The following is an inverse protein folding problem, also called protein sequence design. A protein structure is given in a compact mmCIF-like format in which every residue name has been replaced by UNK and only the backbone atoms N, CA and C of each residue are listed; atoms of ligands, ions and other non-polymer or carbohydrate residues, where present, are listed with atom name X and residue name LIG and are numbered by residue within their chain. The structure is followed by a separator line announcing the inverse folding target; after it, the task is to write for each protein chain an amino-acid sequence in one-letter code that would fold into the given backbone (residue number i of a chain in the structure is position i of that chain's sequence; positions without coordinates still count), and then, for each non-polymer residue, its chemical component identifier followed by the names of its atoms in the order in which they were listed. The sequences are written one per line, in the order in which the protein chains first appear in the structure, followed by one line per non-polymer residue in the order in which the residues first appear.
data_IF_409800310461
#
_entry.id   IF_409800310461
#
_cell.length_a   1.000
_cell.length_b   1.000
_cell.length_c   1.000
_cell.angle_alpha   90.00
_cell.angle_beta   90.00
_cell.angle_gamma   90.00
#
_symmetry.space_group_name_H-M   'P 1'
#
loop_
_entity.id
_entity.type
_entity.pdbx_description
1 polymer ?
#
# COMPACT_ATOMS: atom_id res chain seq x y z
N UNK A 1 -6.02 37.22 -80.53
CA UNK A 1 -4.96 36.41 -80.03
C UNK A 1 -5.38 36.99 -78.48
N UNK A 2 -5.31 36.00 -77.32
CA UNK A 2 -6.17 36.01 -76.43
C UNK A 2 -5.10 36.03 -75.64
N UNK A 3 -4.57 37.75 -75.10
CA UNK A 3 -3.85 37.87 -73.52
C UNK A 3 -4.88 36.98 -72.62
N UNK A 4 -4.88 36.36 -71.46
CA UNK A 4 -5.13 35.94 -70.47
C UNK A 4 -4.45 36.14 -69.96
N UNK A 5 -5.02 37.29 -68.62
CA UNK A 5 -4.14 37.65 -67.49
C UNK A 5 -3.95 36.79 -66.67
N UNK A 6 -2.94 36.57 -66.44
CA UNK A 6 -2.06 35.67 -65.67
C UNK A 6 -2.36 36.45 -64.31
N UNK A 7 -3.19 36.55 -63.41
CA UNK A 7 -3.37 36.66 -62.19
C UNK A 7 -2.34 36.47 -61.04
N UNK A 8 -1.14 36.80 -60.69
CA UNK A 8 -0.48 36.03 -60.00
C UNK A 8 -1.34 36.01 -58.27
N UNK A 9 -1.15 34.26 -58.65
CA UNK A 9 -2.34 33.88 -57.09
C UNK A 9 -1.42 34.10 -55.71
N UNK A 10 -2.30 34.61 -55.46
CA UNK A 10 -2.67 35.11 -54.03
C UNK A 10 -2.20 33.75 -53.01
N UNK A 11 -0.66 33.74 -52.52
CA UNK A 11 0.03 33.06 -51.60
C UNK A 11 -0.32 33.18 -50.17
N UNK A 12 -1.38 32.71 -49.29
CA UNK A 12 -1.37 33.05 -48.19
C UNK A 12 -0.37 32.59 -47.03
N UNK A 13 1.01 33.27 -47.45
CA UNK A 13 1.92 33.28 -46.21
C UNK A 13 1.91 32.89 -44.92
N UNK A 14 0.79 33.36 -44.44
CA UNK A 14 0.59 33.48 -42.96
C UNK A 14 -0.08 32.37 -42.76
N UNK A 15 -0.96 32.06 -43.74
CA UNK A 15 -1.56 30.61 -42.95
C UNK A 15 -0.82 29.35 -42.90
N UNK A 16 0.29 29.09 -44.52
CA UNK A 16 1.36 28.52 -44.56
C UNK A 16 2.49 28.32 -43.42
N UNK A 17 2.78 29.35 -42.68
CA UNK A 17 3.60 30.05 -41.42
C UNK A 17 2.66 28.98 -40.48
N UNK A 18 1.52 29.24 -40.13
CA UNK A 18 0.71 28.37 -39.14
C UNK A 18 0.34 27.18 -38.99
N UNK A 19 0.31 27.00 -40.35
CA UNK A 19 0.50 25.40 -40.44
C UNK A 19 1.64 24.61 -40.39
N UNK A 20 2.68 25.00 -40.83
CA UNK A 20 3.93 24.48 -40.43
C UNK A 20 4.44 24.67 -38.77
N UNK A 21 4.03 25.66 -38.54
CA UNK A 21 4.25 25.65 -36.92
C UNK A 21 3.72 24.88 -35.89
N UNK A 22 2.32 24.41 -36.72
CA UNK A 22 1.50 23.76 -36.42
C UNK A 22 1.65 22.06 -36.29
N UNK A 23 2.30 21.66 -37.96
CA UNK A 23 2.79 20.98 -38.03
C UNK A 23 3.95 20.71 -37.15
N UNK A 24 4.89 21.40 -36.70
CA UNK A 24 5.93 21.53 -36.03
C UNK A 24 5.55 20.91 -34.53
N UNK A 25 4.64 21.85 -34.19
CA UNK A 25 3.83 21.27 -32.74
C UNK A 25 3.46 20.31 -32.71
N UNK A 26 2.91 19.39 -33.75
CA UNK A 26 2.01 18.11 -33.69
C UNK A 26 3.33 17.42 -33.69
N UNK A 27 4.58 17.35 -34.53
CA UNK A 27 5.19 16.75 -34.30
C UNK A 27 5.66 16.85 -33.01
N UNK A 28 6.02 17.67 -32.53
CA UNK A 28 7.04 17.36 -30.76
C UNK A 28 6.04 17.14 -30.32
N UNK A 29 4.53 17.13 -29.87
CA UNK A 29 3.63 16.74 -28.79
C UNK A 29 3.49 15.30 -29.69
N UNK A 30 3.69 14.55 -30.67
CA UNK A 30 3.75 13.23 -30.95
C UNK A 30 4.79 12.74 -30.20
N UNK A 31 6.28 13.57 -30.77
CA UNK A 31 7.37 12.89 -30.25
C UNK A 31 7.49 13.13 -28.60
N UNK A 32 6.92 13.69 -28.07
CA UNK A 32 6.55 13.77 -26.22
C UNK A 32 5.48 12.65 -26.15
N UNK A 33 4.65 12.41 -26.63
CA UNK A 33 3.53 11.40 -26.66
C UNK A 33 4.30 10.15 -26.20
N UNK A 34 4.70 9.65 -27.36
CA UNK A 34 5.62 8.30 -27.57
C UNK A 34 6.62 8.09 -26.75
N UNK A 35 7.38 9.34 -26.02
CA UNK A 35 8.46 8.84 -25.15
C UNK A 35 7.58 8.72 -23.29
N UNK A 36 6.94 9.87 -23.52
CA UNK A 36 6.23 10.12 -22.10
C UNK A 36 5.24 8.98 -21.88
N UNK A 37 4.09 8.87 -22.44
CA UNK A 37 3.11 7.87 -22.39
C UNK A 37 3.42 6.52 -22.43
N UNK A 38 4.57 5.72 -22.85
CA UNK A 38 5.26 4.41 -22.66
C UNK A 38 5.77 4.15 -20.94
N UNK A 39 6.45 5.53 -21.05
CA UNK A 39 7.46 5.54 -19.45
C UNK A 39 6.57 5.10 -18.74
N UNK A 40 5.79 5.61 -18.57
CA UNK A 40 4.12 6.28 -17.52
C UNK A 40 3.22 4.44 -17.79
N UNK A 41 3.35 3.76 -18.38
CA UNK A 41 2.66 3.00 -18.67
C UNK A 41 3.63 1.17 -18.47
N UNK A 42 5.19 1.72 -18.62
CA UNK A 42 6.04 0.41 -17.78
C UNK A 42 5.55 0.12 -16.63
N UNK A 43 4.71 -1.37 -16.43
CA UNK A 43 4.62 -1.86 -15.64
C UNK A 43 5.36 -1.56 -13.91
N UNK A 44 6.97 -1.57 -14.42
CA UNK A 44 7.80 -0.63 -13.82
C UNK A 44 7.80 0.37 -13.05
N UNK A 45 7.25 1.88 -13.90
CA UNK A 45 6.85 2.91 -13.29
C UNK A 45 5.72 2.99 -12.21
N UNK A 46 4.65 2.02 -13.04
CA UNK A 46 3.30 1.95 -12.17
C UNK A 46 3.95 1.58 -10.64
N UNK A 47 4.93 0.32 -10.50
CA UNK A 47 4.63 -0.14 -9.37
C UNK A 47 5.79 1.24 -8.44
N UNK A 48 7.04 1.33 -9.28
CA UNK A 48 7.51 2.85 -8.89
C UNK A 48 6.61 3.16 -8.12
N UNK A 49 5.38 4.09 -8.71
CA UNK A 49 4.48 5.24 -8.67
C UNK A 49 4.11 4.64 -7.03
N UNK A 50 3.38 3.08 -6.71
CA UNK A 50 2.69 3.08 -6.03
C UNK A 50 3.28 2.77 -4.66
N UNK A 51 4.99 2.03 -4.97
CA UNK A 51 5.88 2.02 -4.16
C UNK A 51 6.04 3.14 -3.18
N UNK A 52 6.55 4.27 -3.70
CA UNK A 52 6.68 5.58 -3.02
C UNK A 52 5.74 6.17 -2.54
N UNK A 53 4.45 6.16 -3.07
CA UNK A 53 3.27 6.70 -2.34
C UNK A 53 2.78 6.02 -1.00
N UNK A 54 3.28 4.37 -1.05
CA UNK A 54 3.42 3.64 0.20
C UNK A 54 4.34 4.30 1.04
N UNK A 55 5.57 4.09 1.00
CA UNK A 55 6.59 4.69 1.31
C UNK A 55 6.20 5.73 2.39
N UNK A 56 5.67 7.31 1.38
CA UNK A 56 5.40 8.22 1.74
C UNK A 56 4.30 8.09 2.62
N UNK A 57 3.26 7.28 2.38
CA UNK A 57 2.30 7.56 3.65
C UNK A 57 2.76 6.78 4.74
N UNK A 58 3.68 5.91 4.86
CA UNK A 58 3.80 5.47 6.58
C UNK A 58 4.62 6.35 6.87
N UNK A 59 5.60 6.91 6.50
CA UNK A 59 6.34 8.25 7.21
C UNK A 59 5.58 9.49 7.34
N UNK A 60 4.86 9.13 7.18
CA UNK A 60 4.06 10.92 7.12
C UNK A 60 2.64 10.24 8.55
N UNK A 61 2.92 8.56 8.82
CA UNK A 61 1.65 8.61 9.62
C UNK A 61 1.82 7.63 10.90
N UNK A 62 3.52 7.07 10.54
CA UNK A 62 4.14 6.09 11.62
C UNK A 62 5.62 6.97 11.55
N UNK A 63 5.93 8.37 12.48
CA UNK A 63 6.77 8.82 13.06
C UNK A 63 7.89 8.34 13.86
N UNK A 64 7.38 7.65 14.84
CA UNK A 64 8.01 7.29 16.28
C UNK A 64 8.66 6.06 15.75
N UNK A 65 10.02 5.97 16.62
CA UNK A 65 10.68 4.89 16.37
C UNK A 65 9.65 3.51 17.54
N UNK A 66 9.75 2.26 17.75
CA UNK A 66 8.39 1.54 18.50
C UNK A 66 8.99 1.66 19.61
N UNK A 67 8.19 2.00 20.54
CA UNK A 67 8.03 2.32 21.97
C UNK A 67 7.16 1.41 23.07
N UNK A 68 6.26 0.23 22.17
CA UNK A 68 5.70 -0.63 23.01
C UNK A 68 4.99 -1.16 21.69
N UNK A 69 4.73 -2.74 22.44
CA UNK A 69 3.67 -3.87 21.48
C UNK A 69 2.30 -3.19 21.22
N UNK A 70 1.73 -2.94 20.33
CA UNK A 70 -0.26 -2.41 19.81
C UNK A 70 -0.35 -4.37 19.61
N UNK A 71 -1.29 -4.74 20.67
CA UNK A 71 -2.33 -5.63 20.79
C UNK A 71 -3.40 -5.39 20.27
N UNK A 72 -4.30 -5.67 19.47
CA UNK A 72 -5.76 -5.41 19.43
C UNK A 72 -6.46 -6.17 21.13
N UNK A 73 -6.89 -5.00 21.65
CA UNK A 73 -7.51 -5.64 22.93
C UNK A 73 -9.15 -5.58 22.09
N UNK A 74 -10.25 -6.66 22.58
CA UNK A 74 -11.38 -6.71 22.47
C UNK A 74 -12.52 -5.50 22.71
N UNK A 75 -12.85 -4.77 21.89
CA UNK A 75 -13.76 -3.68 21.80
C UNK A 75 -15.48 -4.33 22.64
N UNK A 76 -15.01 -3.15 23.70
CA UNK A 76 -16.54 -3.25 24.66
C UNK A 76 -17.09 -2.02 24.51
N UNK A 77 -18.04 -2.01 24.61
CA UNK A 77 -19.82 -0.54 25.21
C UNK A 77 -20.21 -0.25 23.87
N UNK A 78 -21.27 0.49 23.74
CA UNK A 78 -22.19 1.04 22.92
C UNK A 78 -21.79 0.97 21.62
N UNK A 79 -22.22 0.10 20.56
CA UNK A 79 -21.64 -0.14 19.15
C UNK A 79 -22.47 1.23 18.20
N UNK A 80 -21.55 2.07 17.54
CA UNK A 80 -21.75 3.06 16.94
C UNK A 80 -21.98 2.09 15.49
N UNK A 81 -23.03 2.21 15.03
CA UNK A 81 -23.61 1.22 13.44
C UNK A 81 -23.53 2.49 12.03
N UNK A 82 -23.12 1.09 11.10
CA UNK A 82 -23.21 2.29 9.81
C UNK A 82 -24.42 2.75 9.53
N UNK A 83 -24.84 3.06 8.44
CA UNK A 83 -26.10 3.68 7.74
C UNK A 83 -26.18 3.49 6.51
N UNK A 84 -24.79 3.81 6.24
CA UNK A 84 -24.93 3.48 4.24
C UNK A 84 -23.68 2.45 4.47
N UNK A 85 -24.04 2.31 2.81
CA UNK A 85 -22.81 0.89 1.98
C UNK A 85 -21.92 1.32 1.45
N UNK A 86 -20.85 0.99 1.46
CA UNK A 86 -19.32 1.38 0.84
C UNK A 86 -18.21 1.33 1.57
N UNK A 87 -17.26 1.52 0.82
CA UNK A 87 -15.55 1.25 1.55
C UNK A 87 -15.61 2.85 2.32
N UNK A 88 -14.73 2.44 3.23
CA UNK A 88 -14.19 3.93 3.82
C UNK A 88 -13.14 4.40 3.31
N UNK A 89 -13.25 5.82 2.41
CA UNK A 89 -12.15 5.93 1.61
C UNK A 89 -11.33 7.24 2.22
N UNK A 90 -11.96 7.67 3.41
CA UNK A 90 -11.06 8.53 3.95
C UNK A 90 -11.94 8.35 5.58
N UNK A 91 -10.85 8.94 6.56
CA UNK A 91 -11.35 9.38 7.90
C UNK A 91 -10.78 10.35 8.16
N UNK A 92 -11.73 11.37 8.75
CA UNK A 92 -11.07 12.58 8.87
C UNK A 92 -11.04 13.00 10.28
N UNK A 93 -9.42 12.78 10.98
CA UNK A 93 -9.29 11.97 12.04
C UNK A 93 -8.84 13.02 13.40
N UNK A 94 -9.09 14.46 12.89
CA UNK A 94 -9.40 15.47 13.53
C UNK A 94 -10.75 15.90 14.19
N UNK A 95 -11.47 15.89 13.18
CA UNK A 95 -12.73 16.01 13.46
C UNK A 95 -13.47 15.02 14.50
N UNK A 96 -13.37 13.73 14.09
CA UNK A 96 -13.30 12.32 15.05
C UNK A 96 -12.60 12.67 16.17
N UNK A 97 -11.81 12.92 16.66
CA UNK A 97 -10.90 13.72 17.65
C UNK A 97 -11.82 14.63 18.42
N UNK A 98 -12.26 15.18 18.10
CA UNK A 98 -12.94 16.18 18.68
C UNK A 98 -14.46 15.70 18.91
N UNK A 99 -14.79 15.24 18.11
CA UNK A 99 -16.49 14.39 18.30
C UNK A 99 -16.18 13.82 19.59
N UNK A 100 -14.94 12.66 19.85
CA UNK A 100 -14.83 11.84 21.36
C UNK A 100 -14.50 12.53 22.46
N UNK A 101 -13.91 13.74 22.05
CA UNK A 101 -13.35 14.87 22.99
C UNK A 101 -15.06 15.30 23.40
N UNK A 102 -15.48 15.72 22.97
CA UNK A 102 -16.52 16.57 23.20
C UNK A 102 -17.91 15.57 23.74
N UNK A 103 -17.87 14.06 23.23
CA UNK A 103 -19.06 13.36 24.09
C UNK A 103 -18.58 13.18 25.23
N UNK A 104 -17.29 13.52 26.21
CA UNK A 104 -17.23 13.04 26.96
C UNK A 104 -16.30 11.43 27.25
N UNK A 105 -16.19 11.16 26.75
CA UNK A 105 -15.96 9.40 26.77
C UNK A 105 -15.48 8.86 25.65
N UNK A 106 -14.52 7.82 26.07
CA UNK A 106 -13.89 6.89 24.51
C UNK A 106 -14.59 6.10 23.34
N UNK A 107 -13.98 6.69 22.45
CA UNK A 107 -14.31 6.20 21.10
C UNK A 107 -13.08 4.79 20.28
N UNK A 108 -13.68 4.05 20.83
CA UNK A 108 -12.72 2.62 19.86
C UNK A 108 -13.48 2.59 18.22
N UNK A 109 -12.55 3.00 17.52
CA UNK A 109 -12.89 2.67 15.98
C UNK A 109 -13.19 0.85 15.88
N UNK A 110 -13.97 0.62 15.26
CA UNK A 110 -14.24 -1.19 14.79
C UNK A 110 -13.59 -1.39 13.42
N UNK A 111 -13.34 -0.05 12.37
CA UNK A 111 -13.05 -0.24 11.20
C UNK A 111 -11.81 0.76 10.92
N UNK A 112 -11.13 0.49 10.02
CA UNK A 112 -10.23 1.43 9.16
C UNK A 112 -10.40 2.03 7.94
N UNK A 113 -9.89 2.90 7.39
CA UNK A 113 -9.41 2.46 5.61
C UNK A 113 -9.50 2.15 5.03
N UNK A 114 -10.26 1.52 3.84
CA UNK A 114 -10.60 0.38 2.91
C UNK A 114 -11.17 -0.82 3.28
N UNK A 115 -11.83 -0.51 4.62
CA UNK A 115 -12.85 -1.48 5.09
C UNK A 115 -14.12 -1.08 4.39
N UNK A 116 -15.00 -2.09 3.87
CA UNK A 116 -16.10 -2.09 3.31
C UNK A 116 -17.37 -2.50 4.58
N UNK A 117 -18.26 -1.42 4.55
CA UNK A 117 -19.30 -1.45 5.48
C UNK A 117 -20.65 -1.52 4.41
N UNK A 118 -21.78 -2.26 5.52
CA UNK A 118 -23.07 -2.06 5.03
C UNK A 118 -23.84 -1.66 6.17
N UNK A 119 -24.98 -1.73 5.75
CA UNK A 119 -25.78 -0.39 7.08
C UNK A 119 -26.34 -1.70 7.98
N UNK A 120 -26.19 -1.66 9.34
CA UNK A 120 -26.08 -2.55 10.46
C UNK A 120 -25.03 -2.70 10.85
N UNK A 121 -23.90 -2.78 10.40
CA UNK A 121 -22.31 -2.98 10.74
C UNK A 121 -21.88 -2.15 11.50
N UNK A 122 -21.35 -3.17 12.69
CA UNK A 122 -20.57 -1.83 13.87
C UNK A 122 -19.15 -0.77 13.31
N UNK A 123 -19.49 0.16 13.22
CA UNK A 123 -18.18 0.67 12.68
C UNK A 123 -17.01 1.76 14.24
N UNK A 124 -17.49 1.30 15.32
CA UNK A 124 -17.07 1.70 16.45
C UNK A 124 -17.77 1.59 17.69
N UNK A 125 -17.46 1.48 18.92
CA UNK A 125 -17.67 1.39 20.16
C UNK A 125 -17.45 2.40 21.11
N UNK A 126 -18.64 3.03 21.79
CA UNK A 126 -18.23 3.98 22.98
C UNK A 126 -18.21 3.19 24.47
N UNK A 127 -17.08 4.27 25.27
CA UNK A 127 -16.71 2.72 26.61
C UNK A 127 -17.96 3.35 27.16
N UNK A 128 -18.85 4.31 27.16
CA UNK A 128 -19.61 4.63 28.13
C UNK A 128 -21.08 5.45 26.96
N UNK A 129 -22.30 5.02 27.14
CA UNK A 129 -22.85 5.23 26.00
C UNK A 129 -23.03 7.15 25.69
N UNK A 130 -22.57 8.02 24.98
CA UNK A 130 -22.62 9.39 25.08
C UNK A 130 -24.41 9.61 24.42
N UNK A 131 -24.88 10.73 24.27
CA UNK A 131 -25.58 11.56 23.36
C UNK A 131 -25.94 10.74 22.13
N UNK A 132 -27.08 10.77 22.41
CA UNK A 132 -27.15 9.89 20.57
C UNK A 132 -26.75 10.73 19.22
N UNK A 133 -26.71 11.86 19.36
CA UNK A 133 -26.01 13.47 18.44
C UNK A 133 -24.56 12.59 17.91
N UNK A 134 -23.93 12.05 18.76
CA UNK A 134 -22.40 11.56 18.50
C UNK A 134 -22.29 10.81 17.47
N UNK A 135 -23.37 9.99 17.61
CA UNK A 135 -23.16 8.64 16.79
C UNK A 135 -23.30 9.09 15.19
N UNK A 136 -23.90 10.30 14.83
CA UNK A 136 -23.54 10.41 13.58
C UNK A 136 -22.91 11.61 12.94
N UNK A 137 -22.03 12.03 14.34
CA UNK A 137 -21.12 13.18 14.40
C UNK A 137 -19.83 12.22 13.43
N UNK A 138 -19.52 10.69 14.56
CA UNK A 138 -18.66 9.98 14.07
C UNK A 138 -19.13 9.15 12.61
N UNK A 139 -20.68 9.39 12.05
CA UNK A 139 -20.71 8.55 10.93
C UNK A 139 -19.81 9.63 9.58
N UNK A 140 -20.33 11.13 10.13
CA UNK A 140 -20.06 12.42 9.01
C UNK A 140 -18.69 11.98 8.71
N UNK A 141 -17.51 11.67 10.15
CA UNK A 141 -16.25 11.98 10.01
C UNK A 141 -15.49 10.38 9.00
N UNK A 142 -16.62 9.52 8.62
CA UNK A 142 -16.27 8.55 7.84
C UNK A 142 -16.57 8.90 6.38
N UNK A 143 -16.17 8.76 5.23
CA UNK A 143 -16.02 9.38 3.85
C UNK A 143 -16.14 7.89 3.06
N UNK A 144 -17.43 7.75 3.16
CA UNK A 144 -17.88 6.35 1.95
C UNK A 144 -17.35 6.66 0.86
N UNK A 145 -17.31 5.35 -0.19
CA UNK A 145 -17.53 5.29 -1.72
C UNK A 145 -16.97 4.18 -2.66
N UNK A 146 -17.75 4.48 -4.02
CA UNK A 146 -18.35 3.01 -4.05
C UNK A 146 -16.79 2.12 -4.45
N UNK A 147 -15.27 2.71 -4.40
CA UNK A 147 -13.89 1.74 -4.37
C UNK A 147 -12.94 2.34 -3.45
N UNK A 148 -12.20 1.81 -3.30
CA UNK A 148 -11.22 1.66 -2.79
C UNK A 148 -10.06 2.77 -3.11
N UNK A 149 -9.33 3.44 -2.11
CA UNK A 149 -8.42 4.45 -2.94
C UNK A 149 -7.09 4.57 -2.47
N UNK A 150 -6.12 5.05 -2.59
CA UNK A 150 -5.23 4.92 -1.94
C UNK A 150 -4.45 5.79 -0.79
N UNK A 151 -5.65 6.98 -0.97
CA UNK A 151 -5.04 8.10 -0.32
C UNK A 151 -4.97 8.33 1.34
N UNK A 152 -5.58 6.90 1.74
CA UNK A 152 -5.22 6.79 3.08
C UNK A 152 -5.16 5.28 3.60
N UNK A 153 -5.19 4.41 2.65
CA UNK A 153 -5.14 2.99 2.39
C UNK A 153 -3.89 2.02 2.34
N UNK A 154 -2.82 1.80 3.44
CA UNK A 154 -1.67 1.41 3.09
C UNK A 154 -1.92 0.05 2.63
N UNK A 155 -2.71 -1.00 2.96
CA UNK A 155 -3.23 -2.12 2.52
C UNK A 155 -3.52 -2.31 0.99
N UNK A 156 -3.91 -0.52 0.52
CA UNK A 156 -4.63 -0.82 -0.82
C UNK A 156 -3.65 -1.13 -1.65
N UNK A 157 -2.96 0.16 -1.32
CA UNK A 157 -1.12 0.17 -1.87
C UNK A 157 -0.69 -1.21 -2.29
N UNK A 158 -0.52 -1.76 -0.76
CA UNK A 158 0.15 -2.72 -0.50
C UNK A 158 -0.71 -4.39 -1.50
N UNK A 159 -1.74 -4.29 -2.07
CA UNK A 159 -2.48 -4.80 -2.85
C UNK A 159 -2.26 -4.95 -4.05
N UNK A 160 -2.52 -3.65 -4.42
CA UNK A 160 -1.51 -3.52 -6.23
C UNK A 160 -0.51 -4.09 -6.54
N UNK A 161 0.60 -3.47 -5.62
CA UNK A 161 1.59 -4.31 -5.72
C UNK A 161 2.00 -6.33 -5.74
N UNK A 162 0.58 -6.59 -4.89
CA UNK A 162 0.67 -7.88 -4.80
C UNK A 162 -0.39 -8.25 -5.96
N UNK A 163 -1.23 -7.97 -6.25
CA UNK A 163 -2.09 -8.20 -7.72
C UNK A 163 -1.06 -8.00 -9.01
N UNK A 164 -0.52 -6.69 -8.93
CA UNK A 164 0.57 -6.78 -10.43
C UNK A 164 1.54 -8.08 -9.71
N UNK A 165 2.34 -8.23 -8.70
CA UNK A 165 3.25 -9.38 -8.77
C UNK A 165 2.86 -11.14 -9.03
N UNK A 166 1.39 -10.86 -8.54
CA UNK A 166 0.91 -12.66 -8.53
C UNK A 166 0.27 -12.49 -10.15
N UNK A 167 -0.27 -11.56 -10.59
CA UNK A 167 -0.03 -11.50 -12.37
C UNK A 167 0.57 -11.80 -12.93
N UNK A 168 1.98 -11.08 -12.78
CA UNK A 168 3.14 -11.45 -13.29
C UNK A 168 3.32 -12.95 -13.38
N UNK A 169 3.42 -13.28 -12.12
CA UNK A 169 3.79 -15.17 -12.07
C UNK A 169 2.72 -16.02 -12.11
N UNK A 170 1.62 -15.52 -12.92
CA UNK A 170 0.68 -16.16 -13.56
C UNK A 170 1.16 -17.43 -14.23
N UNK A 171 0.65 -18.85 -14.67
CA UNK A 171 1.12 -19.54 -15.62
C UNK A 171 1.16 -19.09 -17.20
N UNK A 172 0.25 -17.50 -17.10
CA UNK A 172 -0.26 -17.14 -18.35
C UNK A 172 1.02 -15.90 -18.80
N UNK A 173 1.74 -16.05 -17.77
CA UNK A 173 2.49 -14.55 -18.04
C UNK A 173 3.67 -14.93 -17.99
N UNK A 174 3.92 -15.57 -16.65
CA UNK A 174 5.48 -16.20 -16.18
C UNK A 174 6.67 -14.93 -15.99
N UNK A 175 6.54 -13.73 -15.81
CA UNK A 175 7.41 -12.65 -15.71
C UNK A 175 8.11 -12.63 -14.42
N UNK A 176 9.24 -12.97 -13.68
CA UNK A 176 9.75 -13.03 -12.39
C UNK A 176 10.13 -12.00 -11.93
N UNK A 177 10.82 -11.32 -13.44
CA UNK A 177 11.22 -9.46 -13.06
C UNK A 177 10.58 -8.19 -12.88
N UNK A 178 9.16 -8.69 -13.04
CA UNK A 178 8.19 -7.65 -12.73
C UNK A 178 7.33 -7.78 -11.35
N UNK A 179 7.74 -9.32 -10.45
CA UNK A 179 6.72 -10.14 -9.38
C UNK A 179 8.34 -9.48 -8.20
N UNK A 180 9.81 -9.61 -8.91
CA UNK A 180 10.60 -9.32 -7.94
C UNK A 180 10.51 -7.55 -8.09
N UNK A 181 10.57 -7.18 -8.67
CA UNK A 181 10.02 -5.29 -8.52
C UNK A 181 8.93 -5.12 -7.49
N UNK A 182 7.86 -6.31 -7.73
CA UNK A 182 7.00 -5.96 -6.31
C UNK A 182 7.23 -6.40 -4.73
N UNK A 183 8.21 -7.15 -4.91
CA UNK A 183 9.11 -8.00 -3.73
C UNK A 183 9.88 -6.77 -2.84
N UNK A 184 10.42 -5.76 -4.01
CA UNK A 184 11.30 -5.15 -3.82
C UNK A 184 10.76 -3.76 -2.69
N UNK A 185 9.54 -3.46 -3.54
CA UNK A 185 8.70 -2.29 -2.79
C UNK A 185 7.84 -2.86 -1.64
N UNK A 186 7.31 -3.80 -1.56
CA UNK A 186 6.87 -4.71 -0.65
C UNK A 186 7.86 -4.78 0.73
N UNK A 187 8.77 -5.05 1.04
CA UNK A 187 10.00 -5.38 1.15
C UNK A 187 11.02 -4.00 1.58
N UNK A 188 10.31 -3.26 1.01
CA UNK A 188 10.90 -1.56 1.55
C UNK A 188 9.82 -1.06 2.45
N UNK A 189 8.72 -1.34 2.23
CA UNK A 189 7.61 -1.30 2.99
C UNK A 189 7.64 -1.74 3.98
N UNK A 190 8.04 -3.29 4.36
CA UNK A 190 8.11 -3.89 5.56
C UNK A 190 9.24 -3.26 6.45
N UNK A 191 10.69 -3.04 5.97
CA UNK A 191 11.30 -2.63 6.75
C UNK A 191 11.20 -1.62 7.09
N UNK A 192 10.26 -0.40 6.65
CA UNK A 192 9.79 0.84 7.57
C UNK A 192 8.47 0.55 8.33
N UNK A 193 7.67 -0.45 8.22
CA UNK A 193 7.20 -0.48 8.93
C UNK A 193 7.96 -1.39 10.34
N UNK A 194 8.66 -2.13 10.10
CA UNK A 194 9.46 -3.01 11.53
C UNK A 194 10.12 -2.24 12.77
N UNK A 195 10.59 -0.84 11.84
CA UNK A 195 11.09 -0.25 13.33
C UNK A 195 10.37 0.58 13.53
N UNK A 196 9.29 1.27 13.65
CA UNK A 196 8.41 2.43 13.37
C UNK A 196 7.54 1.54 14.53
N UNK A 197 6.69 2.58 14.99
CA UNK A 197 5.22 2.52 16.17
C UNK A 197 4.21 2.54 15.31
N UNK A 198 3.02 1.04 15.26
CA UNK A 198 2.45 1.12 14.35
C UNK A 198 1.11 1.66 14.88
N UNK A 199 0.88 2.23 16.17
CA UNK A 199 -0.07 2.78 16.87
C UNK A 199 0.09 3.95 16.33
N UNK A 200 -1.20 4.59 15.49
CA UNK A 200 -1.47 5.69 14.88
C UNK A 200 -1.64 6.62 15.78
N UNK A 201 -0.79 7.56 15.72
CA UNK A 201 -0.43 8.85 16.50
C UNK A 201 -1.50 9.50 16.69
N UNK A 202 -2.54 9.66 16.60
CA UNK A 202 -3.72 10.83 16.58
C UNK A 202 -3.79 11.04 17.97
N UNK A 203 -3.57 12.67 18.17
CA UNK A 203 -3.92 13.17 19.28
C UNK A 203 -2.43 13.25 20.45
N UNK A 204 -2.46 13.68 20.98
CA UNK A 204 -2.05 13.43 22.16
C UNK A 204 -2.82 13.35 23.40
N UNK A 205 -2.69 12.66 24.26
CA UNK A 205 -3.36 12.13 25.95
C UNK A 205 -3.68 13.71 25.52
N UNK A 206 -4.87 13.65 26.32
CA UNK A 206 -5.58 14.60 26.89
C UNK A 206 -4.78 14.97 28.03
N UNK A 207 -4.89 16.11 29.30
CA UNK A 207 -4.28 16.95 29.85
C UNK A 207 -4.40 15.58 31.51
N UNK A 208 -5.03 14.73 31.56
CA UNK A 208 -5.62 13.98 32.63
C UNK A 208 -5.12 12.28 32.40
N UNK A 209 -4.63 12.17 30.82
CA UNK A 209 -3.30 11.62 30.45
C UNK A 209 -4.82 10.18 29.92
N UNK A 210 -5.88 10.43 29.57
CA UNK A 210 -6.89 9.87 28.51
C UNK A 210 -6.48 9.83 27.26
N UNK A 211 -7.42 8.64 26.42
CA UNK A 211 -6.90 8.97 24.89
C UNK A 211 -8.41 8.89 24.63
N UNK A 212 -9.06 9.91 24.18
CA UNK A 212 -10.64 9.71 23.96
C UNK A 212 -10.78 9.24 22.62
N UNK A 213 -9.35 8.94 21.18
CA UNK A 213 -10.02 8.14 20.26
C UNK A 213 -8.61 7.09 20.28
N UNK A 214 -9.13 5.80 19.99
CA UNK A 214 -8.59 4.56 20.06
C UNK A 214 -8.66 3.89 18.62
N UNK A 215 -7.94 4.46 17.36
CA UNK A 215 -7.87 3.36 15.92
C UNK A 215 -8.08 2.19 16.16
N UNK A 216 -8.54 1.83 15.07
CA UNK A 216 -8.52 0.00 14.77
C UNK A 216 -6.61 0.05 14.39
N UNK A 217 -5.83 -0.67 15.35
CA UNK A 217 -4.75 -0.86 15.46
C UNK A 217 -4.27 -2.33 14.54
N UNK A 218 -3.22 -2.08 13.09
CA UNK A 218 -2.28 -2.98 12.48
C UNK A 218 -1.32 -3.38 13.72
N UNK A 219 -1.52 -4.71 13.58
CA UNK A 219 -0.08 -5.40 13.89
C UNK A 219 0.92 -5.34 12.59
N UNK A 220 2.21 -5.67 12.77
CA UNK A 220 3.57 -5.61 11.88
C UNK A 220 2.87 -7.20 11.03
N UNK A 221 2.38 -8.16 11.95
CA UNK A 221 2.09 -9.31 10.93
C UNK A 221 1.28 -9.17 9.98
N UNK A 222 -0.05 -8.46 10.18
CA UNK A 222 -0.94 -7.99 9.14
C UNK A 222 -0.18 -7.66 8.02
N UNK A 223 0.63 -6.40 8.15
CA UNK A 223 1.48 -6.26 7.08
C UNK A 223 2.31 -7.28 5.93
N UNK A 224 2.91 -7.93 6.84
CA UNK A 224 3.89 -9.19 6.61
C UNK A 224 2.74 -9.86 5.41
N UNK A 225 1.83 -10.40 6.40
CA UNK A 225 1.10 -11.75 5.77
C UNK A 225 0.26 -11.21 4.62
N UNK A 226 -0.35 -9.95 4.32
CA UNK A 226 -1.00 -9.14 3.40
C UNK A 226 0.19 -8.84 2.08
N UNK A 227 1.27 -8.68 2.41
CA UNK A 227 2.47 -8.36 1.25
C UNK A 227 2.94 -9.74 0.98
N UNK A 228 4.06 -10.04 1.52
CA UNK A 228 4.82 -11.60 1.48
C UNK A 228 3.67 -12.58 1.17
N UNK A 229 2.98 -12.78 2.41
CA UNK A 229 2.06 -13.63 2.46
C UNK A 229 1.29 -13.98 1.70
N UNK A 230 0.30 -13.35 1.20
CA UNK A 230 -0.06 -13.62 -0.03
C UNK A 230 0.48 -13.93 -1.51
N UNK A 231 1.83 -13.30 -1.64
CA UNK A 231 2.58 -13.81 -2.77
C UNK A 231 3.34 -15.18 -2.68
N UNK A 232 3.29 -15.10 -1.45
CA UNK A 232 4.63 -16.74 -0.76
C UNK A 232 4.10 -17.63 -2.04
N UNK A 233 2.93 -18.20 -1.98
CA UNK A 233 2.25 -19.43 -2.95
C UNK A 233 2.97 -19.15 -4.55
N UNK A 234 3.30 -18.17 -5.21
CA UNK A 234 3.08 -18.28 -6.21
C UNK A 234 4.45 -17.70 -6.84
N UNK A 235 4.80 -17.11 -5.86
CA UNK A 235 6.40 -16.97 -5.66
C UNK A 235 7.13 -18.07 -5.27
N UNK A 236 6.73 -19.46 -4.64
CA UNK A 236 7.01 -20.81 -4.52
C UNK A 236 7.87 -21.17 -5.64
N UNK A 237 6.55 -21.29 -7.04
CA UNK A 237 7.00 -21.84 -8.11
C UNK A 237 7.66 -20.90 -8.99
N UNK A 238 8.64 -20.10 -8.53
CA UNK A 238 9.51 -19.32 -9.33
C UNK A 238 11.13 -18.99 -8.59
N UNK A 239 11.83 -20.19 -9.00
CA UNK A 239 13.43 -19.88 -8.35
C UNK A 239 13.78 -18.50 -8.05
N UNK A 240 13.68 -17.78 -9.05
CA UNK A 240 14.10 -16.03 -9.39
C UNK A 240 13.32 -15.44 -8.09
N UNK A 241 12.08 -15.70 -8.14
CA UNK A 241 11.58 -14.61 -7.77
C UNK A 241 11.01 -15.45 -5.64
N UNK A 242 11.76 -16.80 -5.73
CA UNK A 242 11.56 -17.52 -4.16
C UNK A 242 13.24 -16.76 -3.62
N UNK A 243 14.41 -16.71 -4.36
CA UNK A 243 15.54 -16.12 -4.18
C UNK A 243 15.69 -14.96 -3.58
N UNK A 244 14.97 -13.77 -4.39
CA UNK A 244 14.63 -12.22 -4.23
C UNK A 244 13.87 -12.04 -2.65
N UNK A 245 12.88 -12.66 -2.88
CA UNK A 245 12.11 -13.15 -1.59
C UNK A 245 12.60 -13.08 0.00
N UNK A 246 13.58 -14.15 -0.06
CA UNK A 246 14.95 -14.19 0.83
C UNK A 246 15.76 -12.93 1.38
N UNK A 247 16.26 -12.34 0.32
CA UNK A 247 16.90 -11.54 0.28
C UNK A 247 16.38 -10.16 0.27
N UNK A 248 14.92 -9.84 0.62
CA UNK A 248 13.99 -8.92 0.64
C UNK A 248 13.66 -9.16 2.63
N UNK A 249 13.42 -10.46 2.85
CA UNK A 249 13.27 -10.35 3.81
C UNK A 249 14.25 -10.26 5.06
N UNK A 250 15.52 -10.76 4.30
CA UNK A 250 16.64 -10.68 4.67
C UNK A 250 17.09 -9.24 5.55
N UNK A 251 16.77 -8.09 3.78
CA UNK A 251 16.69 -7.13 4.41
C UNK A 251 15.84 -5.98 5.34
N UNK A 252 14.59 -6.40 5.03
CA UNK A 252 13.52 -6.20 6.22
C UNK A 252 13.94 -5.77 7.57
N UNK A 253 14.69 -7.48 7.54
CA UNK A 253 15.07 -7.83 8.88
C UNK A 253 15.57 -6.98 9.36
N UNK A 254 16.76 -6.82 8.56
CA UNK A 254 18.22 -5.78 9.23
C UNK A 254 18.12 -4.52 10.03
N UNK A 255 16.70 -4.14 9.69
CA UNK A 255 15.89 -3.30 10.38
C UNK A 255 14.70 -3.30 11.61
N UNK A 256 14.52 -4.33 11.79
CA UNK A 256 14.19 -4.56 13.19
C UNK A 256 15.04 -4.50 14.55
N UNK A 257 14.91 -4.33 15.35
CA UNK A 257 14.99 -4.50 16.35
C UNK A 257 14.03 -5.38 17.38
N UNK A 258 13.36 -5.19 17.28
CA UNK A 258 12.19 -6.03 18.48
C UNK A 258 12.61 -7.58 17.94
N UNK A 259 12.94 -8.50 18.75
CA UNK A 259 12.72 -10.04 18.41
C UNK A 259 11.39 -10.63 17.99
N UNK A 260 10.18 -10.66 18.00
CA UNK A 260 9.06 -11.19 18.17
C UNK A 260 8.77 -10.85 16.25
N UNK A 261 8.75 -8.98 15.94
CA UNK A 261 8.89 -8.94 14.93
C UNK A 261 9.65 -9.39 14.15
N UNK A 262 11.26 -9.33 14.08
CA UNK A 262 12.28 -10.28 13.67
C UNK A 262 12.07 -11.73 13.47
N UNK A 263 11.65 -12.54 14.46
CA UNK A 263 11.10 -13.83 14.16
C UNK A 263 10.17 -14.13 13.15
N UNK A 264 8.55 -13.05 12.83
CA UNK A 264 8.00 -13.11 11.84
C UNK A 264 8.50 -13.17 10.47
N UNK A 265 9.26 -12.24 10.34
CA UNK A 265 10.46 -12.00 8.98
C UNK A 265 10.93 -13.83 8.56
N UNK A 266 11.98 -13.65 9.62
CA UNK A 266 12.33 -15.61 9.76
C UNK A 266 11.48 -16.80 9.42
N UNK A 267 10.11 -16.51 10.23
CA UNK A 267 8.99 -17.85 10.20
C UNK A 267 8.51 -17.61 8.75
N UNK A 268 8.43 -16.63 8.08
CA UNK A 268 7.88 -16.32 6.64
C UNK A 268 8.80 -16.70 5.88
N UNK A 269 10.24 -16.73 5.66
CA UNK A 269 10.82 -17.81 4.94
C UNK A 269 11.07 -18.65 5.20
N UNK A 270 10.89 -19.44 6.05
CA UNK A 270 10.27 -20.96 6.53
C UNK A 270 9.88 -21.21 5.79
N UNK A 271 8.38 -20.36 6.22
CA UNK A 271 6.99 -20.59 5.30
C UNK A 271 7.13 -21.45 3.57
N UNK A 272 7.82 -19.90 3.07
CA UNK A 272 8.45 -20.37 1.54
C UNK A 272 9.59 -21.35 1.31
N UNK A 273 10.62 -21.71 1.58
CA UNK A 273 11.15 -22.85 1.56
C UNK A 273 10.44 -23.58 1.62
N UNK A 274 9.07 -23.88 2.66
CA UNK A 274 8.55 -25.48 2.85
C UNK A 274 7.37 -25.40 1.48
N UNK A 275 6.86 -24.65 1.10
CA UNK A 275 6.49 -24.36 -0.28
C UNK A 275 7.35 -24.45 -1.32
N UNK A 276 8.33 -23.65 -1.40
CA UNK A 276 9.24 -23.97 -2.80
C UNK A 276 9.80 -25.74 -2.36
N UNK A 277 10.14 -26.15 -1.57
CA UNK A 277 10.31 -27.81 -1.54
C UNK A 277 8.78 -28.59 -2.49
N UNK A 278 7.79 -28.33 -2.03
CA UNK A 278 6.75 -28.67 -2.92
C UNK A 278 6.23 -28.55 -4.07
N UNK A 279 6.88 -27.37 -4.86
CA UNK A 279 6.46 -26.93 -6.28
C UNK A 279 7.65 -27.25 -7.35
N UNK A 280 9.24 -26.89 -6.59
CA UNK A 280 10.17 -26.83 -7.54
C UNK A 280 11.11 -28.47 -7.05
N UNK A 281 11.61 -28.62 -8.09
CA UNK A 281 12.57 -29.64 -8.44
C UNK A 281 14.20 -29.75 -9.48
N UNK A 282 14.76 -30.74 -8.87
CA UNK A 282 16.42 -30.81 -9.25
C UNK A 282 16.94 -29.54 -9.24
N UNK A 283 18.04 -29.07 -10.35
CA UNK A 283 18.61 -27.93 -9.87
C UNK A 283 18.00 -26.34 -9.76
N UNK A 284 16.59 -25.98 -9.83
CA UNK A 284 15.73 -24.77 -9.18
C UNK A 284 15.23 -25.38 -7.99
N UNK A 285 15.65 -26.55 -7.31
CA UNK A 285 15.32 -26.59 -6.09
C UNK A 285 16.40 -26.31 -5.23
N UNK A 286 17.37 -27.03 -5.57
CA UNK A 286 18.81 -26.57 -4.88
C UNK A 286 19.62 -25.13 -5.04
N UNK A 287 18.75 -24.52 -6.01
CA UNK A 287 19.43 -22.84 -6.09
C UNK A 287 18.79 -22.35 -4.84
N UNK A 288 17.30 -22.47 -4.86
CA UNK A 288 16.66 -21.83 -3.52
C UNK A 288 16.64 -22.30 -2.01
N UNK A 289 17.18 -23.74 -1.81
CA UNK A 289 17.41 -24.35 -0.93
C UNK A 289 18.90 -23.77 -0.87
N UNK A 290 19.94 -23.44 -1.49
CA UNK A 290 21.30 -22.80 -1.44
C UNK A 290 20.99 -21.18 -0.52
N UNK A 291 20.04 -20.54 -1.11
CA UNK A 291 19.87 -19.35 -0.80
C UNK A 291 18.95 -19.00 0.42
N UNK A 292 17.97 -20.39 1.01
CA UNK A 292 17.71 -20.43 2.21
C UNK A 292 18.87 -20.41 3.15
N UNK A 293 19.74 -21.39 3.29
CA UNK A 293 20.45 -21.52 3.93
C UNK A 293 21.10 -20.49 4.17
N UNK A 294 21.58 -19.65 3.12
CA UNK A 294 22.15 -18.33 3.74
C UNK A 294 21.70 -17.14 4.26
N UNK A 295 20.32 -17.49 3.91
CA UNK A 295 19.16 -16.59 4.61
C UNK A 295 19.28 -16.96 6.58
N UNK A 296 18.51 -18.13 6.75
CA UNK A 296 18.48 -18.67 7.93
C UNK A 296 19.87 -18.60 8.37
N UNK A 297 21.47 -18.68 7.95
CA UNK A 297 22.50 -18.01 8.36
C UNK A 297 22.84 -16.56 9.17
N UNK A 298 22.22 -15.60 8.30
CA UNK A 298 22.01 -14.59 8.51
C UNK A 298 20.67 -13.95 9.37
N UNK A 299 20.20 -14.84 9.42
CA UNK A 299 18.71 -14.41 10.52
C UNK A 299 18.84 -15.43 11.85
N UNK A 300 19.91 -16.26 12.35
CA UNK A 300 19.86 -17.05 13.30
C UNK A 300 19.94 -16.35 14.69
N UNK A 301 20.95 -15.22 14.56
CA UNK A 301 21.63 -15.00 15.57
C UNK A 301 20.62 -13.47 16.09
N UNK A 302 19.33 -13.51 15.47
CA UNK A 302 18.43 -12.24 16.14
C UNK A 302 18.69 -11.01 15.99
N UNK A 303 18.15 -9.90 16.22
CA UNK A 303 18.32 -8.54 15.84
C UNK A 303 19.26 -8.05 15.87
N UNK A 304 20.33 -7.32 15.15
CA UNK A 304 21.86 -6.78 15.99
C UNK A 304 21.67 -5.60 16.19
#
# INVERSE_FOLDING_TARGET
LSLGNEFPGFVPQLSLLIAYLLMGLSVLVLVFFLNHVPSSIRINSVLEGIGRRLLKAIKDNFDRPMKARVYSETREGTPVTATAVGYIQVIDWNELLEVARKSGTELQLAVRTGDFVHTGMHIGYWVEEPEEKYADQVRACLALGDTRTPTQDFHFMIDELVEIGLRALSPGINDPFTAISALHWIGAATAEFGWRDLSWSIGEPDDDGRRPLRPMADDFNHYVDRGFGTMRSAVATSPAAAAVMFDTLEGAASTVTDPVRYKRLRDEGEQLIRQARLNLNGPNLEQVEARYAFFEKRTRDGPK
#
